data_IF_402216508345
#
_entry.id   IF_402216508345
#
_cell.length_a   1.000
_cell.length_b   1.000
_cell.length_c   1.000
_cell.angle_alpha   90.00
_cell.angle_beta   90.00
_cell.angle_gamma   90.00
#
_symmetry.space_group_name_H-M   'P 1'
#
loop_
_entity.id
_entity.type
_entity.pdbx_description
1 polymer ?
#
# COMPACT_ATOMS: atom_id res chain seq x y z
N UNK A 1 -24.59 32.21 -67.30
CA UNK A 1 -24.22 33.45 -67.86
C UNK A 1 -23.26 34.07 -66.78
N UNK A 2 -21.87 34.40 -66.91
CA UNK A 2 -21.36 35.88 -67.57
C UNK A 2 -21.22 36.69 -66.11
N UNK A 3 -20.67 37.28 -65.68
CA UNK A 3 -18.84 37.83 -65.91
C UNK A 3 -18.29 38.43 -64.54
N UNK A 4 -17.36 38.43 -64.30
CA UNK A 4 -16.32 38.47 -64.17
C UNK A 4 -15.49 39.82 -63.27
N UNK A 5 -14.05 39.80 -62.83
CA UNK A 5 -13.38 41.06 -62.80
C UNK A 5 -13.99 41.98 -62.37
N UNK A 6 -12.79 42.44 -61.23
CA UNK A 6 -11.44 43.09 -61.34
C UNK A 6 -10.42 43.42 -59.78
N UNK A 7 -9.46 43.37 -59.71
CA UNK A 7 -8.90 43.65 -58.63
C UNK A 7 -8.77 45.40 -59.12
N UNK A 8 -8.15 46.16 -57.26
CA UNK A 8 -7.49 47.03 -57.43
C UNK A 8 -6.53 47.16 -56.16
N UNK A 9 -5.25 47.09 -56.39
CA UNK A 9 -4.16 47.34 -55.51
C UNK A 9 -4.66 48.47 -54.56
N UNK A 10 -4.19 49.44 -53.47
CA UNK A 10 -3.96 50.25 -53.40
C UNK A 10 -2.64 50.18 -52.24
N UNK A 11 -1.90 50.53 -52.86
CA UNK A 11 -0.43 50.95 -52.11
C UNK A 11 -0.14 52.13 -51.37
N UNK A 12 0.10 51.89 -50.15
CA UNK A 12 -0.54 52.86 -49.34
C UNK A 12 1.42 52.79 -48.48
N UNK A 13 2.29 53.55 -48.78
CA UNK A 13 3.13 53.97 -48.21
C UNK A 13 2.96 54.83 -46.98
N UNK A 14 3.39 54.66 -45.64
CA UNK A 14 3.42 54.95 -44.27
C UNK A 14 4.70 55.30 -43.85
N UNK A 15 5.50 56.57 -44.00
CA UNK A 15 6.69 56.69 -43.78
C UNK A 15 6.16 56.63 -41.81
N UNK A 16 6.56 55.94 -41.11
CA UNK A 16 6.59 56.35 -39.81
C UNK A 16 8.12 56.71 -39.08
N UNK A 17 8.02 58.32 -38.43
CA UNK A 17 9.04 58.99 -38.00
C UNK A 17 9.66 58.23 -36.86
N UNK A 18 10.85 57.89 -36.28
CA UNK A 18 11.25 57.56 -35.15
C UNK A 18 11.53 58.33 -34.26
N UNK A 19 10.65 58.26 -33.19
CA UNK A 19 10.62 59.16 -31.96
C UNK A 19 11.25 58.14 -30.88
N UNK A 20 12.99 57.95 -30.59
CA UNK A 20 13.14 57.48 -29.49
C UNK A 20 13.21 57.79 -28.42
N UNK A 21 11.95 56.82 -27.28
CA UNK A 21 11.68 57.15 -26.41
C UNK A 21 12.61 56.68 -25.10
N UNK A 22 13.76 56.97 -24.41
CA UNK A 22 14.83 56.66 -23.62
C UNK A 22 13.67 55.87 -22.15
N UNK A 23 13.49 54.44 -22.59
CA UNK A 23 13.12 54.37 -21.50
C UNK A 23 14.02 53.02 -20.52
N UNK A 24 13.64 53.39 -19.23
CA UNK A 24 15.00 52.55 -18.69
C UNK A 24 15.13 51.35 -18.65
N UNK A 25 16.36 50.18 -18.66
CA UNK A 25 16.27 49.34 -18.75
C UNK A 25 16.00 48.04 -18.26
N UNK A 26 14.74 47.10 -18.79
CA UNK A 26 14.13 45.89 -18.36
C UNK A 26 15.55 45.27 -17.99
N UNK A 27 15.82 44.54 -16.93
CA UNK A 27 16.65 43.50 -16.90
C UNK A 27 16.20 42.58 -17.29
N UNK A 28 17.11 41.61 -17.86
CA UNK A 28 16.76 39.60 -17.95
C UNK A 28 16.12 39.18 -16.65
N UNK A 29 15.01 38.27 -17.09
CA UNK A 29 14.26 37.91 -15.64
C UNK A 29 15.66 36.86 -15.47
N UNK A 30 16.00 37.13 -14.24
CA UNK A 30 16.22 36.42 -13.17
C UNK A 30 15.96 34.77 -13.00
N UNK A 31 16.84 34.11 -13.78
CA UNK A 31 16.22 32.76 -13.97
C UNK A 31 16.30 32.76 -12.82
N UNK A 32 14.70 31.88 -11.69
CA UNK A 32 14.75 31.33 -10.19
C UNK A 32 15.44 30.37 -10.45
N UNK A 33 16.88 30.09 -9.60
CA UNK A 33 17.00 28.65 -9.38
C UNK A 33 16.72 28.34 -7.86
N UNK A 34 15.88 27.23 -8.44
CA UNK A 34 14.61 26.64 -7.26
C UNK A 34 16.06 26.55 -6.48
N UNK A 35 15.84 26.91 -5.29
CA UNK A 35 17.17 26.27 -3.95
C UNK A 35 17.00 24.58 -3.69
N UNK A 36 18.03 23.96 -4.21
CA UNK A 36 18.37 22.71 -3.64
C UNK A 36 18.13 22.83 -2.43
N UNK A 37 17.44 21.50 -1.97
CA UNK A 37 16.82 20.94 -0.52
C UNK A 37 18.18 20.54 0.00
N UNK A 38 19.13 21.70 0.09
CA UNK A 38 20.60 20.98 0.93
C UNK A 38 19.84 20.06 2.66
N UNK A 39 19.69 18.75 2.39
CA UNK A 39 19.33 18.14 3.55
C UNK A 39 19.92 18.92 4.68
N UNK A 40 18.40 19.64 5.90
CA UNK A 40 19.47 20.08 7.19
C UNK A 40 20.15 18.28 7.46
N UNK A 41 21.27 18.89 7.74
CA UNK A 41 21.94 17.51 8.55
C UNK A 41 21.21 17.55 9.65
N UNK A 42 21.23 16.44 10.03
CA UNK A 42 20.65 16.08 11.69
C UNK A 42 21.91 15.69 12.00
N UNK A 43 21.75 16.51 12.83
CA UNK A 43 22.81 16.88 13.92
C UNK A 43 22.59 15.49 14.59
N UNK A 44 23.29 13.89 14.39
CA UNK A 44 23.73 12.96 14.98
C UNK A 44 23.39 13.49 16.56
N UNK A 45 22.23 13.72 16.84
CA UNK A 45 22.04 12.79 18.96
C UNK A 45 22.72 12.07 18.51
N UNK A 46 24.15 11.62 19.19
CA UNK A 46 25.00 10.78 20.10
C UNK A 46 23.96 9.76 20.02
N UNK A 47 24.60 8.69 19.13
CA UNK A 47 23.86 7.17 19.23
C UNK A 47 23.70 6.65 20.52
N UNK A 48 22.53 5.82 20.90
CA UNK A 48 23.09 4.86 22.55
C UNK A 48 24.49 4.49 22.46
N UNK A 49 25.14 4.76 23.38
CA UNK A 49 26.70 3.92 22.84
C UNK A 49 26.17 2.48 23.59
N UNK A 50 25.93 1.87 22.49
CA UNK A 50 25.39 -0.11 22.78
C UNK A 50 26.83 -0.42 23.61
N UNK A 51 26.81 -0.55 23.99
CA UNK A 51 27.42 -1.27 25.89
C UNK A 51 27.42 -2.65 25.30
N UNK A 52 28.23 -3.44 24.68
CA UNK A 52 28.26 -4.44 24.31
C UNK A 52 29.13 -4.90 25.93
N UNK A 53 28.02 -5.56 26.39
CA UNK A 53 28.02 -6.83 27.63
C UNK A 53 28.75 -7.82 26.93
N UNK A 54 30.52 -7.95 26.80
CA UNK A 54 30.80 -8.93 26.96
C UNK A 54 30.87 -10.14 27.49
N UNK A 55 29.72 -10.77 27.42
CA UNK A 55 29.65 -12.21 28.60
C UNK A 55 31.35 -12.76 28.02
N UNK A 56 31.62 -12.75 28.51
CA UNK A 56 32.55 -13.55 29.29
C UNK A 56 32.47 -15.00 29.87
N UNK A 57 32.43 -16.00 28.71
CA UNK A 57 32.02 -17.68 29.09
C UNK A 57 33.19 -18.19 30.55
N UNK A 58 31.83 -17.77 31.03
CA UNK A 58 32.05 -18.56 32.84
C UNK A 58 32.83 -20.21 32.25
N UNK A 59 33.76 -20.89 32.54
CA UNK A 59 33.99 -22.20 31.89
C UNK A 59 33.26 -22.72 33.26
N UNK A 60 32.75 -23.22 33.30
CA UNK A 60 31.73 -24.46 34.00
C UNK A 60 33.25 -25.60 34.13
N UNK A 61 33.17 -26.18 35.66
CA UNK A 61 34.17 -26.99 36.17
C UNK A 61 33.64 -28.40 35.50
N UNK A 62 34.60 -28.65 34.74
CA UNK A 62 34.58 -30.26 34.37
C UNK A 62 34.14 -31.26 35.11
N UNK A 63 32.96 -31.71 35.43
CA UNK A 63 32.95 -32.83 36.35
C UNK A 63 33.80 -34.10 35.84
N UNK A 64 34.60 -34.46 36.62
CA UNK A 64 35.11 -35.79 36.23
C UNK A 64 34.13 -36.88 36.86
N UNK A 65 34.44 -37.98 35.46
CA UNK A 65 33.36 -39.38 35.54
C UNK A 65 34.00 -39.93 37.06
N UNK A 66 32.47 -40.00 37.77
CA UNK A 66 32.62 -40.91 38.75
C UNK A 66 32.99 -42.31 38.19
N UNK A 67 34.07 -43.12 38.71
CA UNK A 67 34.03 -44.44 38.65
C UNK A 67 33.38 -45.44 39.44
N UNK A 68 32.52 -46.08 38.55
CA UNK A 68 31.53 -46.91 39.27
C UNK A 68 32.18 -47.73 40.32
N UNK A 69 31.54 -47.30 41.47
CA UNK A 69 31.63 -48.76 42.98
C UNK A 69 30.55 -49.84 42.59
N UNK A 70 31.62 -51.10 42.25
CA UNK A 70 30.25 -52.07 42.39
C UNK A 70 29.66 -52.47 43.60
N UNK A 71 28.52 -52.63 43.79
CA UNK A 71 27.14 -52.93 44.52
C UNK A 71 27.21 -54.70 44.58
N UNK A 72 27.15 -54.81 45.89
CA UNK A 72 27.06 -56.30 46.01
C UNK A 72 25.86 -56.97 45.13
N UNK A 73 25.73 -58.07 44.65
CA UNK A 73 24.73 -59.28 44.00
C UNK A 73 23.97 -59.36 45.40
N UNK A 74 23.15 -59.17 45.70
CA UNK A 74 21.68 -59.51 46.08
C UNK A 74 21.00 -60.98 45.18
N UNK A 75 21.27 -62.02 45.65
CA UNK A 75 20.41 -63.53 45.40
C UNK A 75 19.23 -62.90 45.37
N UNK A 76 18.06 -62.97 44.00
CA UNK A 76 16.73 -62.63 43.98
C UNK A 76 16.12 -64.62 44.39
N UNK A 77 15.32 -64.34 45.08
CA UNK A 77 14.63 -65.39 45.69
C UNK A 77 13.68 -65.68 44.12
N UNK A 78 13.15 -66.71 43.55
CA UNK A 78 12.29 -66.54 42.68
C UNK A 78 10.63 -66.35 42.84
N UNK A 79 10.56 -65.71 42.60
CA UNK A 79 8.57 -65.08 43.04
C UNK A 79 8.13 -65.81 41.51
N UNK A 80 6.64 -66.54 42.39
CA UNK A 80 5.77 -67.19 41.42
C UNK A 80 5.42 -66.41 40.57
N UNK A 81 5.73 -67.47 39.36
CA UNK A 81 5.89 -66.64 37.93
C UNK A 81 3.85 -66.29 37.78
N UNK A 82 3.75 -65.17 37.62
CA UNK A 82 2.41 -64.60 37.52
C UNK A 82 1.83 -64.89 35.56
N UNK A 83 0.80 -65.37 35.96
CA UNK A 83 0.30 -65.95 34.49
C UNK A 83 0.03 -65.01 33.54
N UNK A 84 -0.03 -64.58 32.33
CA UNK A 84 0.02 -63.89 31.40
C UNK A 84 -1.74 -63.25 31.39
N UNK A 85 -2.08 -62.05 31.99
CA UNK A 85 -3.32 -61.52 31.94
C UNK A 85 -3.29 -61.10 30.34
N UNK A 86 -3.69 -61.56 29.29
CA UNK A 86 -4.29 -60.78 28.44
C UNK A 86 -4.62 -59.79 28.12
N UNK A 87 -3.41 -58.40 28.34
CA UNK A 87 -3.98 -57.22 28.39
C UNK A 87 -5.16 -57.16 27.07
N UNK A 88 -6.19 -56.92 26.91
CA UNK A 88 -6.79 -56.46 25.60
C UNK A 88 -6.49 -55.36 25.11
N UNK A 89 -5.82 -55.30 24.06
CA UNK A 89 -5.26 -54.27 23.53
C UNK A 89 -6.46 -53.58 23.08
N UNK A 90 -7.06 -52.12 23.33
CA UNK A 90 -8.43 -51.61 23.08
C UNK A 90 -8.39 -51.38 21.57
N UNK A 91 -9.21 -52.17 20.79
CA UNK A 91 -9.69 -52.13 19.49
C UNK A 91 -9.91 -50.30 19.39
N UNK A 92 -9.43 -50.13 18.02
CA UNK A 92 -9.39 -48.58 17.69
C UNK A 92 -10.81 -48.70 17.63
N UNK A 93 -11.42 -47.66 18.79
CA UNK A 93 -12.48 -46.93 18.74
C UNK A 93 -12.70 -46.08 17.06
N UNK A 94 -13.17 -46.51 16.67
CA UNK A 94 -13.56 -45.18 15.05
C UNK A 94 -13.94 -44.63 15.30
N UNK A 95 -14.05 -43.17 16.05
CA UNK A 95 -14.30 -42.13 16.25
C UNK A 95 -14.91 -41.79 14.56
N UNK A 96 -15.84 -40.74 14.51
CA UNK A 96 -16.35 -40.38 13.38
C UNK A 96 -16.21 -38.51 13.12
N UNK A 97 -15.19 -38.23 12.28
CA UNK A 97 -15.43 -36.81 12.05
C UNK A 97 -16.55 -36.08 10.96
N UNK A 98 -17.12 -35.40 11.56
CA UNK A 98 -18.18 -34.84 10.95
C UNK A 98 -18.45 -33.15 11.86
N UNK A 99 -18.58 -32.46 10.36
CA UNK A 99 -18.89 -30.66 11.19
C UNK A 99 -20.15 -30.37 10.95
N UNK A 100 -20.43 -29.08 11.54
CA UNK A 100 -21.50 -28.79 10.79
C UNK A 100 -21.55 -27.02 10.99
N UNK A 101 -21.29 -25.99 9.93
CA UNK A 101 -21.47 -24.73 9.52
C UNK A 101 -22.18 -23.96 10.70
N UNK A 102 -22.04 -23.22 11.64
CA UNK A 102 -23.11 -22.62 12.26
C UNK A 102 -22.79 -20.73 11.94
N UNK A 103 -22.32 -20.14 11.74
CA UNK A 103 -22.27 -18.94 11.32
C UNK A 103 -20.84 -17.98 11.23
N UNK A 104 -20.88 -17.05 9.79
CA UNK A 104 -19.57 -16.35 9.79
C UNK A 104 -19.51 -15.41 10.46
N UNK A 105 -18.35 -15.62 11.88
CA UNK A 105 -17.96 -14.49 12.80
C UNK A 105 -17.55 -13.49 12.22
N UNK A 106 -16.53 -13.39 11.05
CA UNK A 106 -16.31 -12.37 10.92
C UNK A 106 -16.45 -12.47 9.20
N UNK A 107 -16.49 -11.36 8.40
CA UNK A 107 -16.35 -11.50 6.83
C UNK A 107 -17.79 -12.45 6.36
N UNK A 108 -18.82 -11.73 6.68
CA UNK A 108 -20.37 -11.90 5.84
C UNK A 108 -20.04 -12.41 4.35
N UNK A 109 -20.80 -13.05 4.29
CA UNK A 109 -20.67 -13.66 2.35
C UNK A 109 -21.37 -12.27 2.04
N UNK A 110 -20.30 -12.42 0.48
CA UNK A 110 -20.81 -11.02 -0.21
C UNK A 110 -19.94 -9.46 0.54
N UNK A 111 -19.38 -9.94 1.45
CA UNK A 111 -18.44 -8.37 2.06
C UNK A 111 -17.71 -7.70 1.08
N UNK A 112 -17.85 -6.30 0.89
CA UNK A 112 -16.95 -5.32 -0.21
C UNK A 112 -15.93 -5.61 0.96
N UNK A 113 -14.71 -5.70 0.11
CA UNK A 113 -13.15 -5.29 0.45
C UNK A 113 -12.20 -4.66 -0.57
N UNK A 114 -11.63 -4.20 -0.22
CA UNK A 114 -10.37 -3.37 -1.11
C UNK A 114 -9.69 -4.00 -1.77
N UNK A 115 -9.32 -3.72 -3.01
CA UNK A 115 -8.06 -5.08 -4.13
C UNK A 115 -7.23 -5.03 -2.81
N UNK A 116 -5.82 -6.11 -2.69
CA UNK A 116 -5.09 -6.31 -2.12
C UNK A 116 -4.92 -5.91 -0.14
N UNK A 117 -6.14 -5.84 0.06
CA UNK A 117 -6.26 -6.09 1.45
C UNK A 117 -6.60 -7.36 2.31
N UNK A 118 -5.75 -7.22 3.19
CA UNK A 118 -5.78 -8.66 4.19
C UNK A 118 -6.36 -8.31 5.35
N UNK A 119 -7.09 -9.40 5.49
CA UNK A 119 -8.37 -10.01 6.70
C UNK A 119 -8.57 -11.10 6.97
N UNK A 120 -9.34 -11.35 8.32
CA UNK A 120 -9.50 -12.83 8.64
C UNK A 120 -10.56 -12.95 8.41
N UNK A 121 -10.89 -14.00 7.92
CA UNK A 121 -11.80 -14.87 7.81
C UNK A 121 -11.98 -16.08 9.15
N UNK A 122 -13.32 -15.74 9.56
CA UNK A 122 -13.37 -16.55 10.85
C UNK A 122 -14.77 -17.44 10.67
N UNK A 123 -14.60 -18.92 10.83
CA UNK A 123 -15.63 -19.88 10.61
C UNK A 123 -16.08 -19.96 11.82
N UNK A 124 -17.55 -20.16 12.35
CA UNK A 124 -18.08 -20.85 13.64
C UNK A 124 -18.30 -22.58 12.92
N UNK A 125 -17.54 -23.40 13.54
CA UNK A 125 -18.17 -24.65 13.31
C UNK A 125 -18.09 -25.47 14.26
N UNK A 126 -19.34 -26.63 14.28
CA UNK A 126 -20.06 -27.47 15.29
C UNK A 126 -19.12 -28.68 15.34
N UNK A 127 -18.59 -28.85 15.88
CA UNK A 127 -18.28 -30.76 16.43
C UNK A 127 -19.65 -31.85 16.21
N UNK A 128 -20.23 -32.28 14.77
CA UNK A 128 -21.34 -33.08 15.55
C UNK A 128 -20.64 -34.46 15.32
N UNK A 129 -19.43 -35.20 15.09
CA UNK A 129 -19.23 -35.99 15.36
C UNK A 129 -18.82 -36.64 16.35
N UNK A 130 -17.78 -37.72 16.62
CA UNK A 130 -17.77 -38.31 17.84
C UNK A 130 -16.36 -38.31 17.77
N UNK A 131 -14.94 -38.30 17.19
CA UNK A 131 -13.78 -37.44 17.30
C UNK A 131 -13.87 -36.33 17.96
N UNK A 132 -12.79 -36.14 18.99
CA UNK A 132 -12.51 -35.10 19.71
C UNK A 132 -11.83 -33.96 18.52
N UNK A 133 -11.64 -32.91 18.34
CA UNK A 133 -10.73 -31.88 17.76
C UNK A 133 -9.71 -31.09 18.07
N UNK A 134 -8.37 -31.27 17.59
CA UNK A 134 -7.78 -30.93 18.31
C UNK A 134 -6.59 -30.33 17.66
N UNK A 135 -5.01 -29.53 18.15
CA UNK A 135 -4.14 -28.52 17.31
C UNK A 135 -3.27 -29.79 16.01
N UNK A 136 -4.01 -30.99 16.25
CA UNK A 136 -3.25 -31.94 14.97
C UNK A 136 -4.36 -31.93 14.06
N UNK A 137 -5.37 -31.13 14.12
CA UNK A 137 -6.47 -30.76 12.81
C UNK A 137 -6.32 -29.60 12.08
N UNK A 138 -6.33 -29.84 11.06
CA UNK A 138 -6.19 -28.33 10.33
C UNK A 138 -7.25 -28.34 9.12
N UNK A 139 -7.77 -26.61 8.80
CA UNK A 139 -8.27 -26.18 8.10
C UNK A 139 -7.36 -26.37 6.59
N UNK A 140 -8.07 -27.02 5.80
CA UNK A 140 -7.36 -26.69 4.18
C UNK A 140 -8.12 -26.68 3.38
N UNK A 141 -7.60 -25.98 2.49
CA UNK A 141 -7.87 -24.93 1.11
C UNK A 141 -8.27 -26.37 0.40
N UNK A 142 -9.58 -26.14 -0.44
CA UNK A 142 -9.92 -27.48 -1.43
C UNK A 142 -10.31 -27.10 -2.72
N UNK A 143 -10.85 -26.25 -3.16
CA UNK A 143 -11.11 -25.02 -4.40
C UNK A 143 -11.31 -23.67 -4.44
N UNK A 144 -11.27 -23.00 -5.53
CA UNK A 144 -11.81 -21.58 -5.67
C UNK A 144 -10.98 -20.83 -5.48
N UNK A 145 -10.61 -19.50 -4.83
CA UNK A 145 -9.38 -18.58 -4.52
C UNK A 145 -8.98 -18.46 -3.26
N UNK A 146 -7.94 -19.35 -3.17
CA UNK A 146 -7.30 -19.74 -2.27
C UNK A 146 -6.71 -18.41 -1.08
N UNK A 147 -6.86 -16.68 -2.15
CA UNK A 147 -6.48 -15.56 -1.36
C UNK A 147 -5.39 -15.49 -0.58
N UNK A 148 -4.34 -15.95 -0.86
CA UNK A 148 -2.74 -16.32 -0.31
C UNK A 148 -3.12 -16.85 1.35
N UNK A 149 -4.11 -17.67 1.46
CA UNK A 149 -4.52 -18.51 2.87
C UNK A 149 -3.69 -19.63 2.92
N UNK A 150 -2.98 -19.36 4.36
CA UNK A 150 -1.52 -20.43 4.78
C UNK A 150 -3.25 -21.86 4.83
N UNK A 151 -2.82 -23.07 3.94
CA UNK A 151 -2.95 -24.33 3.85
C UNK A 151 -2.18 -25.36 4.22
N UNK A 152 -2.18 -26.07 4.98
CA UNK A 152 -3.04 -26.27 6.06
C UNK A 152 -2.93 -25.42 7.34
N UNK A 153 -4.19 -24.72 8.27
CA UNK A 153 -3.59 -23.57 8.98
C UNK A 153 -4.37 -24.44 9.96
N UNK A 154 -3.24 -24.97 11.28
CA UNK A 154 -4.08 -25.92 11.97
C UNK A 154 -5.16 -25.30 13.47
N UNK A 155 -5.49 -26.33 13.62
CA UNK A 155 -7.06 -25.95 14.62
C UNK A 155 -6.23 -25.57 15.97
N UNK A 156 -6.92 -24.36 16.68
CA UNK A 156 -6.51 -23.85 18.03
C UNK A 156 -7.50 -24.27 19.09
N UNK A 157 -7.16 -24.70 20.07
CA UNK A 157 -7.63 -25.65 20.98
C UNK A 157 -8.22 -26.91 21.01
N UNK A 158 -9.25 -27.22 21.96
CA UNK A 158 -9.58 -29.10 21.84
C UNK A 158 -11.17 -28.88 22.17
N UNK A 159 -11.86 -29.31 20.74
CA UNK A 159 -13.46 -29.17 20.67
C UNK A 159 -13.80 -30.32 20.81
N UNK A 160 -14.47 -30.75 21.71
CA UNK A 160 -15.41 -32.30 22.14
C UNK A 160 -16.83 -32.58 20.93
N UNK A 161 -17.22 -33.74 20.86
CA UNK A 161 -18.37 -33.41 20.38
C UNK A 161 -19.28 -32.88 21.08
N UNK A 162 -20.35 -31.94 20.02
CA UNK A 162 -21.26 -31.12 20.12
C UNK A 162 -20.85 -30.14 20.59
N UNK A 163 -19.59 -29.34 20.90
CA UNK A 163 -18.55 -28.11 20.62
C UNK A 163 -18.43 -27.83 19.73
N UNK A 164 -18.40 -26.46 19.83
CA UNK A 164 -17.80 -25.17 19.13
C UNK A 164 -16.61 -24.82 18.99
N UNK A 165 -16.04 -24.69 17.93
CA UNK A 165 -14.84 -23.86 17.42
C UNK A 165 -14.96 -22.95 16.55
N UNK A 166 -13.86 -21.27 17.11
CA UNK A 166 -13.70 -20.76 15.60
C UNK A 166 -12.70 -21.33 15.06
N UNK A 167 -12.72 -21.48 13.79
CA UNK A 167 -11.68 -21.66 12.65
C UNK A 167 -11.46 -20.23 12.05
N UNK A 168 -9.89 -19.43 12.05
CA UNK A 168 -9.76 -18.37 11.28
C UNK A 168 -8.21 -18.82 10.63
N UNK A 169 -8.43 -17.71 9.30
CA UNK A 169 -7.35 -18.07 8.39
C UNK A 169 -7.15 -16.15 8.09
N UNK A 170 -6.15 -15.87 7.69
CA UNK A 170 -5.85 -14.99 7.50
C UNK A 170 -5.87 -15.08 5.86
N UNK A 171 -6.34 -14.01 4.95
CA UNK A 171 -6.50 -14.08 3.76
C UNK A 171 -6.17 -12.50 3.26
N UNK A 172 -5.87 -12.63 2.06
CA UNK A 172 -5.49 -11.03 0.89
C UNK A 172 -6.20 -11.51 -0.39
N UNK A 173 -7.32 -10.34 -0.22
CA UNK A 173 -8.23 -10.03 -1.20
C UNK A 173 -7.24 -10.32 -2.31
N UNK A 174 -8.19 -10.46 -3.86
CA UNK A 174 -7.27 -10.43 -4.89
C UNK A 174 -7.27 -8.83 -5.31
N UNK A 175 -6.14 -8.61 -6.56
CA UNK A 175 -5.75 -6.96 -6.80
C UNK A 175 -6.93 -6.71 -8.12
N UNK A 176 -7.48 -7.28 -8.50
CA UNK A 176 -8.19 -6.92 -9.58
C UNK A 176 -10.14 -7.00 -8.92
N UNK A 177 -10.64 -6.05 -9.02
CA UNK A 177 -12.27 -6.00 -9.10
C UNK A 177 -12.65 -7.05 -9.60
N UNK A 178 -13.73 -8.09 -8.45
CA UNK A 178 -14.44 -9.01 -9.17
C UNK A 178 -15.19 -10.08 -7.63
N UNK A 179 -15.74 -10.80 -7.95
CA UNK A 179 -16.14 -11.62 -6.87
C UNK A 179 -15.29 -13.09 -6.81
N UNK A 180 -14.64 -13.26 -5.52
CA UNK A 180 -13.81 -14.41 -5.07
C UNK A 180 -14.47 -15.14 -4.33
N UNK A 181 -14.30 -16.71 -4.44
CA UNK A 181 -14.90 -17.87 -3.11
C UNK A 181 -13.60 -18.70 -3.37
N UNK A 182 -13.41 -18.65 -1.90
CA UNK A 182 -12.63 -19.96 -1.37
C UNK A 182 -13.17 -21.10 -0.44
N UNK A 183 -13.25 -22.83 -1.27
CA UNK A 183 -13.75 -23.65 0.33
C UNK A 183 -12.45 -24.24 0.64
N UNK A 184 -13.11 -24.57 1.84
CA UNK A 184 -12.45 -24.80 3.06
C UNK A 184 -13.09 -26.11 3.17
N UNK A 185 -11.66 -27.48 3.89
CA UNK A 185 -12.48 -28.06 4.74
C UNK A 185 -11.64 -28.69 5.88
N UNK A 186 -11.94 -29.69 6.99
CA UNK A 186 -11.27 -29.90 7.86
C UNK A 186 -10.25 -31.10 7.65
N UNK A 187 -9.39 -31.23 7.99
CA UNK A 187 -8.30 -32.31 7.64
C UNK A 187 -7.84 -33.08 9.26
N UNK A 188 -8.41 -34.26 9.57
CA UNK A 188 -7.64 -35.32 10.47
C UNK A 188 -6.38 -35.46 10.85
N UNK A 189 -5.92 -35.89 12.18
CA UNK A 189 -4.14 -36.12 12.25
C UNK A 189 -3.81 -37.18 11.15
N UNK A 190 -5.06 -37.99 10.38
CA UNK A 190 -4.44 -39.08 9.63
C UNK A 190 -4.61 -38.25 7.95
N UNK A 191 -4.51 -37.56 8.00
CA UNK A 191 -4.69 -36.62 6.54
C UNK A 191 -6.01 -37.12 5.68
N UNK A 192 -6.84 -37.75 6.39
CA UNK A 192 -8.84 -37.58 5.92
C UNK A 192 -8.68 -36.46 6.08
N UNK A 193 -9.43 -35.81 4.84
CA UNK A 193 -9.95 -34.52 4.49
C UNK A 193 -12.09 -35.17 4.84
N UNK A 194 -12.73 -33.88 5.58
CA UNK A 194 -14.36 -33.94 5.89
C UNK A 194 -14.43 -32.67 5.99
N UNK A 195 -15.71 -32.30 5.55
CA UNK A 195 -16.20 -30.63 5.64
C UNK A 195 -17.55 -30.98 6.54
N UNK A 196 -18.80 -30.21 6.40
CA UNK A 196 -19.99 -29.88 6.99
C UNK A 196 -20.67 -31.34 6.14
N UNK A 197 -22.57 -30.49 6.77
CA UNK A 197 -23.25 -31.74 6.20
C UNK A 197 -23.42 -32.71 6.73
N UNK A 198 -24.55 -33.80 6.34
CA UNK A 198 -24.90 -34.82 6.94
C UNK A 198 -23.63 -36.10 6.12
N UNK A 199 -22.95 -35.87 5.50
CA UNK A 199 -22.47 -36.75 5.16
C UNK A 199 -20.47 -36.40 5.34
N UNK A 200 -20.02 -35.22 5.36
CA UNK A 200 -19.19 -35.00 5.72
C UNK A 200 -18.41 -34.17 4.47
N UNK A 201 -18.70 -34.00 3.62
CA UNK A 201 -18.68 -33.38 2.26
C UNK A 201 -19.34 -32.50 1.81
N UNK A 202 -19.21 -31.55 2.01
CA UNK A 202 -19.75 -29.87 2.33
C UNK A 202 -18.68 -29.08 2.97
N UNK A 203 -17.71 -28.44 1.43
CA UNK A 203 -16.98 -27.42 1.94
C UNK A 203 -17.83 -26.15 3.02
N UNK A 204 -17.05 -25.43 3.98
CA UNK A 204 -17.30 -24.06 4.51
C UNK A 204 -16.39 -23.27 3.67
N UNK A 205 -16.94 -22.29 3.13
CA UNK A 205 -16.46 -21.38 2.08
C UNK A 205 -15.82 -19.87 2.63
N UNK A 206 -15.33 -18.75 2.22
CA UNK A 206 -15.36 -17.52 2.30
C UNK A 206 -15.73 -16.75 1.15
N UNK A 207 -16.41 -15.67 0.67
CA UNK A 207 -17.03 -15.27 -0.21
C UNK A 207 -16.88 -13.70 -0.33
N UNK A 208 -16.59 -13.16 -0.85
CA UNK A 208 -16.42 -11.49 -0.76
C UNK A 208 -16.48 -11.00 -2.47
N UNK A 209 -17.06 -9.51 -2.12
CA UNK A 209 -17.00 -8.78 -3.69
C UNK A 209 -15.53 -8.38 -3.49
N UNK A 210 -14.32 -8.04 -4.58
CA UNK A 210 -13.33 -7.14 -4.19
C UNK A 210 -13.99 -6.19 -5.51
N UNK A 211 -14.62 -4.51 -4.31
CA UNK A 211 -14.80 -3.80 -5.37
C UNK A 211 -13.52 -2.60 -5.37
N UNK A 212 -14.16 -1.41 -6.43
CA UNK A 212 -13.64 -0.58 -6.66
C UNK A 212 -13.88 0.01 -5.25
N UNK A 213 -12.70 1.63 -5.12
CA UNK A 213 -13.56 2.41 -3.72
C UNK A 213 -14.42 3.01 -4.41
N UNK A 214 -15.56 3.12 -3.46
CA UNK A 214 -16.46 4.89 -3.11
C UNK A 214 -15.91 5.74 -3.00
N UNK A 215 -15.53 6.38 -3.94
CA UNK A 215 -15.09 8.04 -4.16
C UNK A 215 -16.48 8.47 -3.29
N UNK A 216 -16.73 9.06 -1.69
CA UNK A 216 -17.05 10.26 -1.20
C UNK A 216 -17.30 11.59 -1.87
N UNK A 217 -16.28 11.48 -3.45
CA UNK A 217 -16.74 12.38 -4.15
C UNK A 217 -17.31 12.82 -4.62
N UNK A 218 -18.44 13.42 -5.11
CA UNK A 218 -20.06 13.87 -5.97
C UNK A 218 -19.17 15.00 -6.87
N UNK A 219 -18.12 14.46 -7.63
CA UNK A 219 -17.77 15.47 -8.54
C UNK A 219 -18.47 15.55 -9.91
N UNK A 220 -18.67 16.42 -10.25
CA UNK A 220 -19.30 16.59 -11.82
C UNK A 220 -18.22 16.85 -12.89
N UNK A 221 -18.25 17.13 -13.86
CA UNK A 221 -17.01 17.51 -14.99
C UNK A 221 -15.96 18.35 -14.59
N UNK A 222 -14.58 17.89 -14.74
CA UNK A 222 -13.25 18.73 -14.31
C UNK A 222 -13.47 20.17 -14.40
N UNK A 223 -12.92 21.31 -13.81
CA UNK A 223 -12.83 22.41 -13.88
C UNK A 223 -11.65 22.63 -14.98
N UNK A 224 -10.58 21.89 -15.20
CA UNK A 224 -9.46 21.77 -15.99
C UNK A 224 -9.15 20.41 -16.36
N UNK A 225 -8.33 19.94 -16.75
CA UNK A 225 -8.19 18.65 -17.40
C UNK A 225 -6.67 18.95 -18.22
N UNK A 226 -5.30 18.27 -18.31
CA UNK A 226 -4.68 18.12 -19.05
C UNK A 226 -4.20 16.97 -18.98
N UNK A 227 -4.09 16.25 -20.40
CA UNK A 227 -4.00 15.03 -21.01
C UNK A 227 -2.02 14.73 -21.21
N UNK A 228 -1.49 15.80 -20.73
CA UNK A 228 -0.40 15.75 -20.67
C UNK A 228 0.34 15.55 -21.99
N UNK A 229 -0.35 16.13 -23.42
CA UNK A 229 0.08 15.99 -24.72
C UNK A 229 1.08 16.43 -25.09
N UNK A 230 1.26 17.91 -24.22
CA UNK A 230 2.37 18.49 -24.38
C UNK A 230 2.63 19.24 -22.62
N UNK A 231 4.11 20.27 -22.57
CA UNK A 231 4.01 20.33 -21.06
C UNK A 231 3.75 22.40 -21.08
N UNK A 232 2.81 22.37 -21.59
CA UNK A 232 2.67 23.85 -21.72
C UNK A 232 2.01 24.15 -20.42
N UNK A 233 1.39 23.81 -19.25
CA UNK A 233 1.09 23.81 -18.20
C UNK A 233 1.66 23.77 -17.42
N UNK A 234 3.37 23.42 -17.77
CA UNK A 234 4.45 22.60 -16.26
C UNK A 234 6.04 23.90 -16.66
N UNK A 235 6.46 24.06 -15.88
CA UNK A 235 7.65 24.13 -15.70
C UNK A 235 8.34 22.89 -15.96
N UNK A 236 9.40 22.91 -16.83
CA UNK A 236 10.54 21.73 -17.53
C UNK A 236 11.91 21.99 -16.49
N UNK A 237 11.56 20.72 -15.23
CA UNK A 237 12.83 21.17 -14.55
C UNK A 237 14.36 20.35 -15.15
N UNK A 238 15.13 20.63 -15.02
CA UNK A 238 16.78 20.00 -15.58
C UNK A 238 17.76 20.36 -14.61
N UNK A 239 17.82 19.66 -13.27
CA UNK A 239 18.86 19.78 -12.32
C UNK A 239 19.97 18.60 -12.26
N UNK A 240 20.99 18.55 -11.54
CA UNK A 240 21.91 17.38 -11.74
C UNK A 240 21.01 16.44 -11.22
N UNK A 241 19.78 16.59 -10.12
CA UNK A 241 19.23 15.38 -9.58
C UNK A 241 18.14 15.02 -10.24
N UNK A 242 17.33 15.44 -11.09
CA UNK A 242 15.88 15.57 -11.32
C UNK A 242 15.17 15.90 -12.58
N UNK A 243 15.18 15.45 -13.31
CA UNK A 243 14.57 15.88 -14.82
C UNK A 243 13.11 15.80 -15.34
N UNK A 244 12.45 16.76 -15.68
CA UNK A 244 10.90 16.97 -16.14
C UNK A 244 10.69 17.17 -17.38
N UNK A 245 10.31 16.14 -18.27
CA UNK A 245 10.27 16.49 -19.73
C UNK A 245 9.29 16.04 -20.22
N UNK A 246 9.20 16.29 -21.62
CA UNK A 246 8.00 15.53 -22.38
C UNK A 246 8.27 14.37 -23.07
N UNK A 247 7.87 13.09 -23.37
CA UNK A 247 7.65 12.16 -24.17
C UNK A 247 6.96 11.35 -23.61
N UNK A 248 6.33 10.75 -24.99
CA UNK A 248 5.39 9.53 -25.54
C UNK A 248 3.70 10.51 -25.07
N UNK A 249 3.69 11.75 -25.30
CA UNK A 249 2.13 12.37 -24.93
C UNK A 249 2.40 12.12 -23.12
N UNK A 250 3.65 12.50 -22.35
CA UNK A 250 3.15 12.24 -20.95
C UNK A 250 4.38 13.35 -20.52
N UNK A 251 3.92 13.66 -19.35
CA UNK A 251 5.28 14.23 -18.55
C UNK A 251 6.12 12.98 -17.75
N UNK A 252 7.49 13.34 -18.21
CA UNK A 252 8.32 12.18 -17.45
C UNK A 252 9.36 13.14 -16.41
N UNK A 253 9.11 12.46 -15.44
CA UNK A 253 9.80 12.85 -14.04
C UNK A 253 10.45 12.13 -14.17
N UNK A 254 11.70 12.24 -13.87
CA UNK A 254 13.08 11.40 -13.18
C UNK A 254 13.77 11.77 -12.23
N UNK A 255 14.04 10.98 -11.14
CA UNK A 255 14.96 11.07 -9.91
C UNK A 255 16.38 10.61 -10.28
N UNK A 256 17.52 11.24 -10.41
CA UNK A 256 18.63 10.51 -11.29
C UNK A 256 19.52 9.55 -10.46
N UNK A 257 19.81 9.88 -9.03
CA UNK A 257 20.60 9.37 -8.22
C UNK A 257 19.38 9.24 -6.88
N UNK A 258 19.55 8.31 -6.17
CA UNK A 258 19.03 7.90 -4.78
C UNK A 258 19.72 9.26 -3.70
N UNK A 259 18.53 9.43 -2.54
CA UNK A 259 19.56 10.22 -1.87
C UNK A 259 19.32 11.30 -2.20
N UNK A 260 19.15 11.96 -3.87
CA UNK A 260 19.37 13.35 -3.79
C UNK A 260 18.63 14.21 -3.32
N UNK A 261 17.23 13.53 -2.63
CA UNK A 261 16.12 14.50 -1.97
C UNK A 261 14.88 14.77 -2.80
N UNK A 262 14.33 15.07 -2.41
CA UNK A 262 12.75 15.60 -3.31
C UNK A 262 13.10 16.51 -4.02
N UNK A 263 12.84 16.60 -4.84
CA UNK A 263 12.49 17.65 -6.12
C UNK A 263 10.95 17.72 -6.77
N UNK A 264 10.62 19.32 -6.74
CA UNK A 264 9.40 19.39 -7.17
C UNK A 264 9.16 20.68 -8.28
N UNK A 265 7.94 20.88 -8.88
CA UNK A 265 7.90 22.03 -9.80
C UNK A 265 6.62 22.16 -9.88
N UNK A 266 6.11 23.62 -9.50
CA UNK A 266 4.72 24.04 -10.00
C UNK A 266 4.36 24.03 -10.94
N UNK A 267 2.83 23.91 -11.30
CA UNK A 267 1.76 24.14 -12.71
C UNK A 267 2.20 25.64 -13.02
N UNK A 268 2.06 26.40 -14.20
CA UNK A 268 1.67 27.56 -14.63
C UNK A 268 0.34 28.02 -14.34
N UNK A 269 -0.94 27.12 -13.55
CA UNK A 269 -2.05 27.45 -13.00
C UNK A 269 -1.89 28.26 -12.55
N UNK A 270 -3.28 29.24 -12.40
CA UNK A 270 -3.87 30.40 -11.30
C UNK A 270 -3.67 29.72 -9.87
N UNK A 271 -3.28 30.85 -8.90
CA UNK A 271 -3.86 29.90 -7.68
C UNK A 271 -5.20 29.80 -7.51
N UNK A 272 -5.21 28.24 -6.65
CA UNK A 272 -6.83 28.06 -6.23
C UNK A 272 -6.71 27.95 -4.59
N UNK A 273 -8.06 28.15 -3.96
CA UNK A 273 -8.05 28.27 -2.67
C UNK A 273 -8.57 26.69 -2.28
N UNK A 274 -10.54 26.53 -2.91
CA UNK A 274 -10.75 25.23 -2.57
C UNK A 274 -10.94 24.41 -4.08
N UNK A 275 -10.19 23.11 -3.91
CA UNK A 275 -10.54 22.31 -5.15
C UNK A 275 -10.08 20.88 -4.35
N UNK A 276 -10.48 20.38 -5.10
CA UNK A 276 -10.19 18.61 -5.88
C UNK A 276 -9.11 18.79 -7.11
N UNK A 277 -7.89 18.32 -6.55
CA UNK A 277 -7.00 17.99 -7.20
C UNK A 277 -6.38 16.23 -7.86
N UNK A 278 -6.39 15.94 -8.88
CA UNK A 278 -5.99 14.27 -9.84
C UNK A 278 -4.46 14.23 -9.60
N UNK A 279 -4.07 13.48 -10.15
CA UNK A 279 -3.52 12.82 -10.85
C UNK A 279 -2.94 11.40 -11.17
N UNK A 280 -2.79 11.26 -12.55
CA UNK A 280 -2.81 9.89 -12.55
C UNK A 280 -0.89 9.31 -12.77
N UNK A 281 -0.31 8.63 -12.14
CA UNK A 281 1.39 8.65 -12.45
C UNK A 281 1.03 6.93 -12.79
N UNK A 282 1.74 6.88 -13.70
CA UNK A 282 2.51 5.66 -14.26
C UNK A 282 4.05 5.10 -13.71
N UNK A 283 4.04 4.53 -13.16
CA UNK A 283 5.48 3.71 -12.58
C UNK A 283 6.49 3.28 -13.42
N UNK A 284 7.44 3.61 -13.92
CA UNK A 284 8.91 3.02 -14.81
C UNK A 284 8.74 1.25 -14.66
N UNK A 285 10.31 1.05 -15.43
CA UNK A 285 10.70 0.04 -15.49
C UNK A 285 10.87 -0.68 -14.01
N UNK A 286 11.81 0.22 -13.08
CA UNK A 286 12.49 0.56 -11.66
C UNK A 286 11.28 1.23 -10.97
N UNK A 287 10.83 0.43 -9.76
CA UNK A 287 10.38 1.07 -8.58
C UNK A 287 10.32 0.64 -7.54
N UNK A 288 11.05 1.11 -6.44
CA UNK A 288 11.55 0.15 -4.92
C UNK A 288 11.68 0.98 -3.70
N UNK A 289 10.72 0.11 -2.89
CA UNK A 289 10.89 0.54 -1.21
C UNK A 289 10.09 2.07 -1.31
N UNK A 290 10.96 3.22 -1.06
CA UNK A 290 10.53 4.22 -0.21
C UNK A 290 10.55 5.29 -1.66
N UNK A 291 11.23 4.93 -2.59
CA UNK A 291 11.17 5.78 -4.43
C UNK A 291 9.60 6.28 -4.02
N UNK A 292 9.52 7.18 -4.52
CA UNK A 292 8.10 8.58 -4.21
C UNK A 292 8.36 9.15 -4.93
N UNK A 293 6.59 9.77 -5.55
CA UNK A 293 6.01 10.54 -6.31
C UNK A 293 5.11 10.94 -5.74
N UNK A 294 4.51 12.31 -6.27
CA UNK A 294 3.32 13.01 -5.55
C UNK A 294 2.91 14.32 -6.24
N UNK A 295 1.84 15.01 -4.94
CA UNK A 295 1.50 16.26 -5.88
C UNK A 295 2.25 17.40 -4.10
N UNK A 296 2.41 18.61 -4.94
CA UNK A 296 2.27 19.83 -4.18
C UNK A 296 1.06 20.37 -4.05
N UNK A 297 0.68 21.32 -3.19
CA UNK A 297 -0.81 21.59 -3.36
C UNK A 297 -0.95 22.94 -2.49
N UNK A 298 -1.68 23.83 -2.79
CA UNK A 298 -1.75 25.34 -1.85
C UNK A 298 -0.41 25.70 -2.06
N UNK A 299 0.51 25.90 -2.72
CA UNK A 299 1.62 26.88 -3.07
C UNK A 299 1.50 27.89 -3.10
N UNK A 300 1.44 28.86 -2.24
CA UNK A 300 1.68 30.68 -2.06
C UNK A 300 2.99 31.24 -3.05
N UNK A 301 4.08 30.02 -2.81
CA UNK A 301 5.17 30.04 -3.44
C UNK A 301 5.77 29.14 -3.49
N UNK A 302 6.01 28.97 -4.43
CA UNK A 302 6.89 28.13 -5.25
C UNK A 302 8.16 26.44 -4.52
N UNK A 303 8.41 27.13 -3.47
CA UNK A 303 9.02 26.38 -2.30
C UNK A 303 8.12 26.31 -1.43
N UNK A 304 7.36 26.61 -0.82
CA UNK A 304 6.51 26.00 0.26
C UNK A 304 4.74 25.22 -0.59
N UNK A 305 4.03 24.16 0.49
CA UNK A 305 2.67 23.97 0.60
C UNK A 305 2.83 22.55 0.95
N UNK A 306 1.46 22.18 0.54
CA UNK A 306 0.91 20.88 1.27
C UNK A 306 2.00 20.08 -0.04
N UNK A 307 2.93 18.81 0.84
CA UNK A 307 3.14 17.37 -0.32
C UNK A 307 2.68 16.65 0.35
N UNK A 308 2.02 15.92 -0.86
CA UNK A 308 1.42 14.42 -0.71
C UNK A 308 1.88 13.36 -1.82
N UNK A 309 2.49 12.13 -1.23
CA UNK A 309 3.51 11.46 -1.55
C UNK A 309 2.44 9.94 -1.48
N UNK A 310 2.72 9.16 -2.41
CA UNK A 310 2.93 7.63 -2.81
C UNK A 310 4.60 6.74 -2.19
N UNK A 311 5.04 5.97 -2.33
CA UNK A 311 5.59 5.22 -2.48
C UNK A 311 5.70 3.77 -2.80
N UNK A 312 6.98 3.68 -3.68
CA UNK A 312 6.59 2.29 -4.48
C UNK A 312 6.35 1.13 -3.46
N UNK A 313 6.45 1.04 -2.77
CA UNK A 313 6.12 -0.21 -1.73
C UNK A 313 4.72 0.09 -0.69
N UNK A 314 4.12 0.86 -1.40
CA UNK A 314 2.10 1.09 -1.09
C UNK A 314 2.20 1.95 0.29
N UNK A 315 2.68 2.87 0.74
CA UNK A 315 3.14 4.04 1.62
C UNK A 315 2.22 5.09 1.08
N UNK A 316 2.19 6.23 1.81
CA UNK A 316 1.25 7.77 1.55
C UNK A 316 2.06 8.36 2.93
N UNK A 317 2.13 9.45 3.10
CA UNK A 317 2.33 11.26 3.68
C UNK A 317 1.59 11.99 3.57
N UNK A 318 1.32 12.60 3.97
CA UNK A 318 0.97 14.34 3.87
C UNK A 318 2.04 14.88 4.63
N UNK A 319 2.75 15.78 4.49
CA UNK A 319 3.25 17.09 5.60
C UNK A 319 2.91 18.39 4.51
N UNK A 320 3.36 19.34 5.74
CA UNK A 320 3.36 20.73 5.37
C UNK A 320 5.24 21.40 5.24
N UNK A 321 5.41 21.76 3.81
CA UNK A 321 6.77 22.15 3.97
C UNK A 321 6.88 24.08 3.85
N UNK A 322 7.32 24.53 4.88
CA UNK A 322 6.95 26.26 4.80
C UNK A 322 8.82 26.28 4.69
N UNK A 323 9.68 25.18 4.50
CA UNK A 323 11.63 25.94 4.60
C UNK A 323 11.57 24.84 5.58
N UNK A 324 10.89 24.23 6.48
CA UNK A 324 11.08 22.72 7.52
C UNK A 324 9.62 22.16 7.26
N UNK A 325 9.93 20.61 7.59
CA UNK A 325 9.47 19.25 7.39
C UNK A 325 8.44 19.44 8.34
N UNK A 326 7.14 19.35 8.53
CA UNK A 326 6.02 19.54 9.68
C UNK A 326 5.18 18.51 9.09
N UNK A 327 4.93 17.05 9.71
CA UNK A 327 4.06 15.88 9.29
C UNK A 327 2.89 16.34 9.97
N UNK A 328 1.33 15.97 8.95
CA UNK A 328 0.64 16.15 9.34
C UNK A 328 0.13 14.37 9.48
N UNK A 329 0.89 13.48 8.71
CA UNK A 329 1.11 12.52 8.12
C UNK A 329 1.60 11.66 7.99
N UNK A 330 2.85 10.82 8.95
CA UNK A 330 3.78 10.19 8.94
C UNK A 330 3.41 8.97 7.94
N UNK A 331 4.76 8.56 7.13
CA UNK A 331 4.30 7.25 6.04
C UNK A 331 3.56 6.15 6.70
N UNK A 332 2.29 5.91 5.88
CA UNK A 332 1.29 4.66 6.61
C UNK A 332 1.38 4.04 5.30
N UNK A 333 0.86 2.83 5.69
CA UNK A 333 0.62 1.84 4.12
C UNK A 333 -0.96 1.61 4.03
N UNK A 334 -0.98 1.84 2.55
CA UNK A 334 -1.96 1.42 2.69
C UNK A 334 -2.45 0.59 1.31
N UNK A 335 -2.92 -0.38 1.63
CA UNK A 335 -3.65 -1.42 0.35
C UNK A 335 -4.41 -0.89 -1.22
N UNK A 336 -4.60 0.44 -1.34
CA UNK A 336 -5.27 1.00 -2.06
C UNK A 336 -4.02 1.71 -2.95
N UNK A 337 -3.02 1.85 -2.91
CA UNK A 337 -1.76 2.24 -3.33
C UNK A 337 -1.27 0.77 -4.31
N UNK A 338 -1.33 0.92 -5.69
CA UNK A 338 -0.47 -0.56 -6.24
C UNK A 338 0.91 -0.25 -6.09
N UNK A 339 1.60 -1.53 -5.67
CA UNK A 339 2.81 -1.66 -5.85
C UNK A 339 3.77 -1.78 -6.41
N UNK A 340 5.15 -1.12 -7.12
CA UNK A 340 6.27 -1.93 -7.67
C UNK A 340 5.84 -1.04 -8.75
N UNK A 341 6.82 -1.76 -9.85
CA UNK A 341 7.00 -1.10 -10.79
C UNK A 341 5.95 -1.37 -11.69
N UNK A 342 5.83 -0.63 -13.25
CA UNK A 342 4.56 -0.72 -14.47
C UNK A 342 3.47 -0.28 -13.67
N UNK A 343 3.13 0.39 -12.35
CA UNK A 343 1.71 0.40 -12.08
C UNK A 343 0.46 1.41 -12.24
N UNK A 344 -0.05 1.46 -12.18
CA UNK A 344 -1.04 3.20 -12.41
C UNK A 344 -1.44 3.35 -10.99
N UNK A 345 -1.04 4.35 -10.73
CA UNK A 345 -2.08 4.85 -9.34
C UNK A 345 -2.66 6.54 -9.91
N UNK A 346 -3.80 6.57 -9.30
CA UNK A 346 -4.37 7.83 -8.93
C UNK A 346 -4.61 7.98 -7.68
N UNK A 347 -3.68 9.54 -7.91
CA UNK A 347 -3.71 10.13 -6.63
C UNK A 347 -4.35 11.19 -6.54
N UNK A 348 -5.40 11.19 -5.43
CA UNK A 348 -6.20 12.78 -5.02
C UNK A 348 -6.14 13.53 -3.62
N UNK A 349 -6.13 14.89 -3.89
CA UNK A 349 -6.05 15.75 -2.59
C UNK A 349 -6.98 16.45 -2.95
N UNK A 350 -8.46 16.41 -1.90
CA UNK A 350 -9.59 17.51 -1.53
C UNK A 350 -8.86 18.34 -0.25
N UNK A 351 -9.15 19.78 -0.78
CA UNK A 351 -8.77 20.89 0.11
C UNK A 351 -9.75 21.84 -0.23
N UNK A 352 -10.96 21.92 1.24
CA UNK A 352 -11.88 23.15 1.13
C UNK A 352 -11.42 23.49 2.96
N UNK A 353 -11.71 24.93 2.86
CA UNK A 353 -11.33 25.53 4.19
C UNK A 353 -10.13 24.51 4.65
N UNK A 354 -10.08 24.33 5.94
CA UNK A 354 -8.97 23.90 6.81
C UNK A 354 -9.07 22.24 6.40
N UNK A 355 -10.14 21.82 5.86
CA UNK A 355 -10.50 20.39 5.54
C UNK A 355 -9.80 19.56 4.53
N UNK A 356 -9.04 18.46 4.74
CA UNK A 356 -7.96 17.75 3.97
C UNK A 356 -8.50 16.06 3.93
N UNK A 357 -8.76 15.93 2.26
CA UNK A 357 -8.94 14.47 2.12
C UNK A 357 -8.05 13.76 1.43
N UNK A 358 -7.32 12.84 1.50
CA UNK A 358 -6.21 12.18 0.67
C UNK A 358 -7.34 11.12 0.32
N UNK A 359 -6.81 10.27 -1.37
CA UNK A 359 -7.46 9.53 -2.16
C UNK A 359 -6.22 8.50 -2.50
N UNK A 360 -6.28 7.60 -2.81
CA UNK A 360 -5.62 6.26 -3.72
C UNK A 360 -6.79 5.96 -4.70
N UNK A 361 -6.66 5.95 -5.98
CA UNK A 361 -7.30 5.10 -6.37
C UNK A 361 -8.78 4.78 -6.54
N UNK A 362 -9.59 6.32 -6.07
CA UNK A 362 -10.65 6.38 -5.40
C UNK A 362 -10.54 5.98 -4.52
N UNK A 363 -10.11 5.67 -3.96
CA UNK A 363 -10.28 5.49 -2.00
C UNK A 363 -10.20 6.57 -1.17
N UNK A 364 -10.79 6.95 -0.17
CA UNK A 364 -10.58 7.87 0.21
C UNK A 364 -9.36 7.16 2.00
N UNK A 365 -8.11 7.98 1.90
CA UNK A 365 -6.97 6.98 2.47
C UNK A 365 -6.99 7.90 4.10
N UNK A 366 -7.38 9.12 4.22
CA UNK A 366 -7.48 9.73 5.40
C UNK A 366 -8.54 11.07 5.16
N UNK A 367 -8.74 11.53 6.29
CA UNK A 367 -8.86 13.40 6.81
C UNK A 367 -8.55 13.61 7.82
N UNK A 368 -7.87 15.10 7.40
CA UNK A 368 -7.03 15.98 8.27
C UNK A 368 -7.78 17.51 8.48
N UNK A 369 -7.37 18.09 9.62
CA UNK A 369 -7.97 19.20 9.59
C UNK A 369 -6.41 20.00 9.74
N UNK A 370 -5.88 20.92 8.90
CA UNK A 370 -4.57 21.97 9.10
C UNK A 370 -5.10 23.43 8.53
N UNK A 371 -4.38 24.22 8.87
CA UNK A 371 -4.57 25.50 8.23
C UNK A 371 -3.18 26.63 8.06
N UNK A 372 -2.11 25.76 7.71
CA UNK A 372 -0.81 26.31 7.56
C UNK A 372 -1.00 27.14 6.17
N UNK A 373 -2.15 26.66 5.08
CA UNK A 373 -1.78 27.11 3.58
C UNK A 373 -3.60 27.02 3.27
N UNK A 374 -4.29 28.73 2.82
CA UNK A 374 -5.76 28.45 2.50
C UNK A 374 -5.55 28.93 0.67
N UNK A 375 -4.40 28.77 0.18
CA UNK A 375 -4.51 29.02 -1.05
C UNK A 375 -2.97 28.89 -1.96
N UNK A 376 -2.62 28.47 -3.12
CA UNK A 376 -1.95 28.53 -3.48
C UNK A 376 -2.01 27.47 -5.32
N UNK A 377 -0.49 28.06 -5.56
CA UNK A 377 -0.48 27.06 -7.17
C UNK A 377 -0.36 25.18 -6.74
N UNK A 378 -0.48 24.53 -7.71
CA UNK A 378 -0.23 23.03 -7.43
C UNK A 378 0.78 22.79 -8.44
N UNK A 379 1.60 21.42 -7.83
CA UNK A 379 2.66 21.07 -8.36
C UNK A 379 3.05 19.67 -8.31
N UNK A 380 3.92 18.84 -9.23
CA UNK A 380 4.28 17.56 -8.79
C UNK A 380 5.86 17.24 -8.32
N UNK A 381 6.10 16.67 -7.58
CA UNK A 381 7.00 15.92 -7.04
C UNK A 381 7.59 14.53 -6.84
N UNK A 382 8.86 14.38 -7.29
CA UNK A 382 9.49 12.71 -7.40
C UNK A 382 11.08 12.78 -6.58
N UNK A 383 10.80 11.65 -5.66
CA UNK A 383 12.33 11.67 -5.19
C UNK A 383 12.76 10.06 -4.86
N UNK A 384 13.85 10.04 -5.20
CA UNK A 384 14.37 8.69 -4.91
C UNK A 384 15.37 8.60 -3.54
N UNK A 385 15.02 6.89 -3.58
CA UNK A 385 15.92 6.49 -2.21
C UNK A 385 16.71 5.29 -2.64
N UNK A 386 16.14 4.96 -3.53
CA UNK A 386 16.64 3.27 -3.72
C UNK A 386 17.19 3.16 -5.26
N UNK A 387 16.76 3.55 -5.88
CA UNK A 387 16.35 3.65 -7.94
C UNK A 387 17.66 4.59 -8.36
N UNK A 388 18.30 4.22 -9.08
CA UNK A 388 18.93 5.23 -9.99
C UNK A 388 17.99 5.44 -11.12
N UNK A 389 17.85 6.37 -11.68
CA UNK A 389 17.03 6.77 -12.96
C UNK A 389 15.39 6.25 -12.35
N UNK A 390 15.14 6.86 -11.26
CA UNK A 390 13.61 6.38 -10.86
C UNK A 390 12.80 7.25 -11.73
N UNK A 391 11.90 6.64 -12.72
CA UNK A 391 10.91 7.71 -13.29
C UNK A 391 9.48 6.83 -13.54
N UNK A 392 9.17 8.39 -13.09
CA UNK A 392 7.65 8.25 -13.40
C UNK A 392 6.97 8.86 -14.47
N UNK A 393 5.55 8.55 -14.91
CA UNK A 393 5.12 8.72 -16.13
C UNK A 393 4.06 9.74 -15.77
N UNK A 394 3.20 11.16 -15.45
CA UNK A 394 2.22 11.49 -15.99
C UNK A 394 1.07 11.52 -16.93
N UNK A 395 0.22 11.08 -16.87
CA UNK A 395 -0.68 10.64 -17.65
C UNK A 395 -1.82 11.41 -17.64
N UNK A 396 -2.14 12.07 -16.94
CA UNK A 396 -3.07 13.20 -17.14
C UNK A 396 -3.07 14.33 -15.12
N UNK A 397 -3.55 15.13 -15.18
CA UNK A 397 -3.96 16.15 -14.06
C UNK A 397 -5.39 16.80 -14.37
N UNK A 398 -6.17 17.02 -13.52
CA UNK A 398 -7.19 17.42 -13.53
C UNK A 398 -7.56 18.35 -11.96
N UNK A 399 -8.30 18.87 -12.36
CA UNK A 399 -8.92 20.10 -10.47
C UNK A 399 -10.24 20.25 -11.27
N UNK A 400 -11.27 20.18 -10.01
CA UNK A 400 -12.63 20.91 -9.64
C UNK A 400 -12.09 21.78 -8.93
N UNK A 401 -13.13 23.05 -9.11
CA UNK A 401 -13.22 23.92 -8.60
C UNK A 401 -14.08 24.02 -7.05
N UNK A 402 -14.08 23.75 -5.94
CA UNK A 402 -14.84 23.79 -5.17
C UNK A 402 -15.46 25.46 -4.39
N UNK A 403 -15.15 26.41 -4.77
CA UNK A 403 -15.59 27.18 -4.54
C UNK A 403 -16.85 27.94 -4.64
N UNK A 404 -17.68 27.21 -5.60
CA UNK A 404 -19.13 27.31 -5.35
C UNK A 404 -20.16 26.94 -4.84
#
# INVERSE_FOLDING_TARGET
MKMSLRAISILLVFTILLVACNMPGSSPPTTSVLPTLTQAQETQGAAPTNTQVVIVPTTEPTQQPATPTTLPTETATPEPSATPTTESTPSPSTCTNLGKFVEDVTIPDESEILPGTEFVKTWRLQNTGTCTWNSQYSAVFVSGDQMNGTSPQPLTGSTAPGGTLDVSVTLKAPGTVGTYRGEWELRDPNGVIFGTGTNASEPFYVLIKVVEGVSDLNLGAATWTDNMDNANSWYLLDTPNTKFTEGDGRLVMTSIEPGGGEEWDVSNRPSLDDYYLQATFIMGDTCSGLDRYGLLTRAPEPDKGYVFEFTCDGHYRLYVWDGSYHAIQEWTSAAAIKTGSNQTNVMGIWLKGTDIRLYANNYKLAEFTDSSFDHGQFGLVIGSVNTNDFTVYVDQVAYWDLSQ
#
